data_IF_080393298020
#
_entry.id   IF_080393298020
#
_cell.length_a   1.000
_cell.length_b   1.000
_cell.length_c   1.000
_cell.angle_alpha   90.00
_cell.angle_beta   90.00
_cell.angle_gamma   90.00
#
_symmetry.space_group_name_H-M   'P 1'
#
loop_
_entity.id
_entity.type
_entity.pdbx_description
1 polymer ?
#
# COMPACT_ATOMS: atom_id res chain seq x y z
N UNK A 1 -25.08 8.63 14.35
CA UNK A 1 -23.71 8.07 14.66
C UNK A 1 -23.12 8.33 14.21
N UNK A 2 -21.86 9.33 13.94
CA UNK A 2 -20.55 9.30 13.37
C UNK A 2 -20.33 7.50 12.44
N UNK A 3 -19.51 7.68 11.03
CA UNK A 3 -19.16 6.66 10.83
C UNK A 3 -18.05 6.69 11.31
N UNK A 4 -17.18 5.72 11.78
CA UNK A 4 -16.21 5.90 12.42
C UNK A 4 -15.35 5.55 11.13
N UNK A 5 -13.73 6.43 10.98
CA UNK A 5 -12.60 6.35 10.44
C UNK A 5 -11.78 5.38 10.82
N UNK A 6 -11.46 4.79 9.81
CA UNK A 6 -10.29 3.42 9.79
C UNK A 6 -9.14 3.64 9.04
N UNK A 7 -7.98 3.15 9.85
CA UNK A 7 -6.49 3.33 9.39
C UNK A 7 -6.26 1.99 9.37
N UNK A 8 -5.42 1.56 7.97
CA UNK A 8 -5.01 -0.01 7.71
C UNK A 8 -3.22 0.58 7.85
N UNK A 9 -2.75 0.02 8.97
CA UNK A 9 -0.82 0.17 8.84
C UNK A 9 -0.26 -1.25 8.50
N UNK A 10 0.48 -0.99 7.22
CA UNK A 10 1.45 -2.69 7.27
C UNK A 10 2.88 -2.13 7.05
N UNK A 11 3.40 -3.58 7.38
CA UNK A 11 5.15 -2.90 7.73
C UNK A 11 5.66 -2.46 6.53
N UNK A 12 5.58 -2.92 5.05
CA UNK A 12 6.44 -3.08 3.99
C UNK A 12 5.33 -2.92 2.33
N UNK A 13 4.40 -2.48 2.41
CA UNK A 13 3.42 -2.53 1.18
C UNK A 13 3.56 -3.61 0.61
N UNK A 14 4.54 -4.52 0.84
CA UNK A 14 4.32 -5.95 0.19
C UNK A 14 3.37 -6.50 1.32
N UNK A 15 1.78 -6.75 1.02
CA UNK A 15 1.12 -7.81 1.01
C UNK A 15 0.90 -9.20 1.95
N UNK A 16 0.80 -8.63 3.06
CA UNK A 16 -0.74 -9.33 3.61
C UNK A 16 -1.96 -8.85 3.20
N UNK A 17 -2.15 -7.52 2.77
CA UNK A 17 -3.04 -6.95 2.42
C UNK A 17 -3.88 -7.52 1.19
N UNK A 18 -3.13 -7.99 0.08
CA UNK A 18 -3.40 -8.40 -0.89
C UNK A 18 -4.74 -10.05 -1.13
N UNK A 19 -4.28 -10.49 -0.41
CA UNK A 19 -5.09 -11.51 -0.07
C UNK A 19 -6.91 -10.95 0.79
N UNK A 20 -6.54 -9.89 1.21
CA UNK A 20 -7.85 -9.77 2.31
C UNK A 20 -9.06 -8.32 1.73
N UNK A 21 -8.71 -7.81 0.49
CA UNK A 21 -9.79 -6.93 0.38
C UNK A 21 -11.22 -8.07 0.38
N UNK A 22 -11.18 -9.08 0.17
CA UNK A 22 -11.90 -10.41 0.29
C UNK A 22 -12.16 -11.09 1.33
N UNK A 23 -11.50 -11.13 2.12
CA UNK A 23 -11.53 -11.97 3.69
C UNK A 23 -12.06 -10.88 4.73
N UNK A 24 -11.26 -9.91 4.88
CA UNK A 24 -11.79 -9.03 6.02
C UNK A 24 -12.82 -8.55 5.98
N UNK A 25 -14.02 -8.23 6.78
CA UNK A 25 -15.35 -8.15 7.02
C UNK A 25 -15.25 -6.26 7.05
N UNK A 26 -13.99 -5.97 7.64
CA UNK A 26 -14.31 -4.77 7.64
C UNK A 26 -13.45 -4.09 6.08
N UNK A 27 -12.70 -4.73 5.54
CA UNK A 27 -12.10 -4.19 4.49
C UNK A 27 -13.81 -3.88 3.19
N UNK A 28 -14.48 -4.83 3.59
CA UNK A 28 -15.67 -4.95 3.02
C UNK A 28 -16.66 -3.57 2.93
N UNK A 29 -16.71 -3.11 4.05
CA UNK A 29 -17.47 -2.20 5.21
C UNK A 29 -17.27 -1.08 4.28
N UNK A 30 -18.28 -0.09 3.44
CA UNK A 30 -17.99 1.49 3.11
C UNK A 30 -18.07 2.20 3.95
N UNK A 31 -16.92 2.15 4.55
CA UNK A 31 -16.03 3.04 5.76
C UNK A 31 -14.53 3.57 5.40
N UNK A 32 -14.66 5.06 5.28
CA UNK A 32 -13.27 5.51 4.69
C UNK A 32 -12.51 4.91 4.97
N UNK A 33 -11.00 4.40 4.77
CA UNK A 33 -10.00 3.62 4.90
C UNK A 33 -8.66 4.36 4.69
N UNK A 34 -8.03 4.68 5.31
CA UNK A 34 -6.45 5.26 4.80
C UNK A 34 -5.44 4.18 5.35
N UNK A 35 -4.78 3.95 3.68
CA UNK A 35 -3.94 3.08 3.98
C UNK A 35 -1.87 3.71 4.51
N UNK A 36 -1.74 3.20 5.74
CA UNK A 36 -0.57 3.60 5.22
C UNK A 36 1.03 2.63 5.58
N UNK A 37 2.21 2.81 5.51
CA UNK A 37 3.36 1.32 5.70
C UNK A 37 4.06 2.40 6.56
N UNK A 38 4.83 1.08 7.44
CA UNK A 38 5.82 1.78 7.87
C UNK A 38 7.47 1.70 7.88
N UNK A 39 7.38 1.13 7.01
CA UNK A 39 8.81 0.76 5.95
C UNK A 39 8.57 1.20 4.52
N UNK A 40 9.42 1.91 3.71
CA UNK A 40 9.84 2.03 2.62
C UNK A 40 9.20 0.50 1.58
N UNK A 41 8.07 0.83 0.64
CA UNK A 41 7.67 -0.45 -0.63
C UNK A 41 9.02 -1.32 -0.53
N UNK A 42 9.22 -2.57 -0.54
CA UNK A 42 10.07 -3.16 -1.32
C UNK A 42 9.56 -3.93 -2.90
N UNK A 43 9.66 -3.76 -3.87
CA UNK A 43 8.61 -4.24 -5.23
C UNK A 43 10.03 -5.02 -5.98
N UNK A 44 11.36 -5.77 -5.22
CA UNK A 44 11.77 -6.77 -5.65
C UNK A 44 11.84 -8.24 -6.27
N UNK A 45 11.74 -8.67 -7.15
CA UNK A 45 11.75 -9.88 -7.40
C UNK A 45 11.89 -11.01 -6.55
N UNK A 46 12.96 -11.17 -5.35
CA UNK A 46 13.37 -11.76 -4.44
C UNK A 46 14.12 -10.67 -3.10
N UNK A 47 14.39 -11.66 -2.66
CA UNK A 47 14.74 -11.13 -1.05
C UNK A 47 16.48 -10.64 -1.30
N UNK A 48 16.99 -11.35 -2.03
CA UNK A 48 18.30 -10.97 -2.77
C UNK A 48 18.63 -9.74 -3.49
N UNK A 49 17.37 -9.47 -4.00
CA UNK A 49 17.38 -8.18 -5.41
C UNK A 49 16.36 -7.42 -4.80
N UNK A 50 16.33 -6.66 -3.73
CA UNK A 50 15.76 -5.99 -3.09
C UNK A 50 14.56 -4.64 -4.53
N UNK A 51 13.86 -3.77 -4.39
CA UNK A 51 13.42 -2.76 -5.12
C UNK A 51 12.76 -1.58 -4.03
N UNK A 52 13.56 -0.78 -3.65
CA UNK A 52 13.64 0.19 -2.48
C UNK A 52 12.98 0.80 -3.40
N UNK A 53 11.93 1.81 -2.92
CA UNK A 53 11.17 3.23 -3.76
C UNK A 53 11.34 4.22 -2.55
N UNK A 54 11.41 5.11 -2.33
CA UNK A 54 10.86 6.21 -1.02
C UNK A 54 9.55 6.37 -1.24
N UNK A 55 9.07 6.72 0.35
CA UNK A 55 7.70 7.04 0.64
C UNK A 55 7.45 8.45 -0.37
N UNK A 56 6.17 8.77 -0.74
CA UNK A 56 5.99 9.62 -1.73
C UNK A 56 5.93 9.49 -3.08
N UNK A 57 7.11 8.48 -3.46
CA UNK A 57 6.66 7.90 -4.89
C UNK A 57 5.91 7.34 -5.35
N UNK A 58 5.35 8.04 -6.66
CA UNK A 58 4.22 7.21 -7.30
C UNK A 58 4.01 6.31 -7.63
N UNK A 59 3.40 5.66 -7.55
CA UNK A 59 2.58 4.01 -7.77
C UNK A 59 2.83 3.80 -9.61
N UNK A 60 2.35 5.31 -10.01
CA UNK A 60 2.79 5.33 -12.12
C UNK A 60 4.42 5.11 -12.49
N UNK A 61 5.00 6.05 -11.29
CA UNK A 61 6.28 6.01 -11.30
C UNK A 61 7.28 4.17 -11.44
N UNK A 62 6.63 4.09 -10.62
CA UNK A 62 7.42 2.06 -9.86
C UNK A 62 7.48 1.64 -11.38
N UNK A 63 5.74 1.68 -11.08
CA UNK A 63 4.83 0.63 -12.70
C UNK A 63 5.85 0.60 -13.92
N UNK A 64 6.13 2.04 -14.46
CA UNK A 64 7.21 2.56 -15.38
C UNK A 64 8.27 1.50 -15.75
N UNK A 65 8.98 2.00 -14.58
CA UNK A 65 10.05 1.35 -14.26
C UNK A 65 10.71 0.02 -14.13
N UNK A 66 9.66 -0.74 -13.52
CA UNK A 66 9.61 -2.11 -13.39
C UNK A 66 9.38 -2.94 -14.70
N UNK A 67 8.19 -2.21 -15.59
CA UNK A 67 7.73 -2.42 -16.52
C UNK A 67 8.64 -2.34 -17.70
N UNK A 68 9.71 -1.43 -17.45
CA UNK A 68 11.11 -1.20 -18.95
C UNK A 68 11.98 -1.90 -18.15
N UNK A 69 12.41 -2.36 -17.21
CA UNK A 69 13.20 -3.16 -16.86
C UNK A 69 12.82 -5.09 -16.78
N UNK A 70 12.04 -5.21 -16.77
CA UNK A 70 11.64 -7.09 -17.28
C UNK A 70 9.75 -7.24 -16.53
N UNK A 71 9.44 -6.20 -18.08
CA UNK A 71 7.85 -6.43 -17.93
C UNK A 71 7.00 -8.00 -17.69
N UNK A 72 8.04 -9.49 -18.05
CA UNK A 72 7.73 -10.89 -18.08
C UNK A 72 7.65 -11.22 -16.45
N UNK A 73 8.66 -10.63 -15.93
CA UNK A 73 9.15 -11.28 -14.29
C UNK A 73 8.06 -10.38 -13.50
N UNK A 74 8.37 -9.01 -13.82
CA UNK A 74 7.11 -8.24 -12.17
C UNK A 74 5.63 -8.83 -13.18
N UNK A 75 4.97 -9.03 -13.84
CA UNK A 75 3.90 -9.69 -14.57
C UNK A 75 3.86 -10.87 -13.55
N UNK A 76 4.83 -12.03 -13.63
CA UNK A 76 4.92 -12.94 -12.98
C UNK A 76 4.83 -13.28 -11.87
N UNK A 77 5.85 -12.55 -11.43
CA UNK A 77 5.31 -12.34 -9.53
C UNK A 77 4.49 -11.30 -8.69
N UNK A 78 3.56 -10.52 -10.19
CA UNK A 78 1.95 -9.87 -9.42
C UNK A 78 2.32 -8.33 -8.82
N UNK A 79 3.95 -7.76 -8.50
CA UNK A 79 3.71 -6.94 -8.62
C UNK A 79 3.68 -5.94 -9.46
N UNK A 80 3.50 -6.07 -11.30
CA UNK A 80 3.02 -4.79 -11.53
C UNK A 80 1.55 -4.76 -11.75
N UNK A 81 0.76 -5.80 -10.87
CA UNK A 81 -0.80 -6.36 -10.95
C UNK A 81 -1.21 -5.25 -9.43
N UNK A 82 -0.30 -5.52 -8.83
CA UNK A 82 -0.27 -5.00 -7.07
C UNK A 82 -0.43 -3.10 -7.38
N UNK A 83 0.90 -2.57 -8.19
CA UNK A 83 0.66 -1.45 -8.51
C UNK A 83 -0.35 -0.97 -9.28
N UNK A 84 -0.88 -1.57 -10.21
CA UNK A 84 -2.32 -1.14 -10.77
C UNK A 84 -3.28 -1.22 -10.10
N UNK A 85 -3.49 -1.68 -8.79
CA UNK A 85 -4.69 -1.68 -7.96
C UNK A 85 -4.53 -0.86 -6.71
N UNK A 86 -2.74 -0.39 -7.05
CA UNK A 86 -2.88 0.68 -5.41
C UNK A 86 -2.85 1.94 -6.31
N UNK A 87 -2.50 2.48 -7.49
CA UNK A 87 -2.94 3.44 -8.38
C UNK A 87 -4.38 3.90 -8.11
N UNK A 88 -5.33 2.93 -8.13
CA UNK A 88 -6.82 3.32 -7.92
C UNK A 88 -6.90 3.16 -6.85
N UNK A 89 -6.10 3.61 -6.00
CA UNK A 89 -6.50 3.82 -4.56
C UNK A 89 -6.01 4.97 -4.13
N UNK A 90 -5.08 4.97 -4.05
CA UNK A 90 -4.16 6.09 -3.83
C UNK A 90 -2.80 6.83 -4.86
N UNK A 91 -2.21 7.79 -5.20
CA UNK A 91 -0.58 8.58 -5.65
C UNK A 91 0.12 7.73 -5.65
N UNK A 92 0.63 7.57 -4.29
CA UNK A 92 2.04 6.88 -3.36
C UNK A 92 2.00 6.45 -2.33
N UNK A 93 2.92 5.46 -1.79
CA UNK A 93 3.23 5.08 -0.58
C UNK A 93 2.74 6.72 0.42
N UNK A 94 2.17 6.24 1.54
CA UNK A 94 2.48 7.15 2.94
C UNK A 94 2.82 6.48 3.84
N UNK A 95 3.82 7.76 4.63
CA UNK A 95 4.41 6.41 5.93
C UNK A 95 3.46 7.09 7.07
N UNK A 96 3.30 5.85 7.89
CA UNK A 96 2.63 6.38 8.96
C UNK A 96 3.56 7.65 9.84
N UNK A 97 4.47 7.16 9.92
CA UNK A 97 5.24 8.23 10.94
C UNK A 97 5.34 9.86 10.40
N UNK A 98 4.92 10.35 9.16
CA UNK A 98 4.61 11.11 8.78
C UNK A 98 3.37 11.87 8.94
N UNK A 99 2.25 11.18 10.11
CA UNK A 99 1.31 11.60 10.12
C UNK A 99 1.09 12.62 11.12
N UNK A 100 0.43 13.80 11.22
CA UNK A 100 0.59 15.05 12.23
C UNK A 100 -0.31 14.45 13.24
N UNK A 101 0.23 15.04 14.61
CA UNK A 101 -1.11 14.51 15.71
C UNK A 101 -2.78 14.59 15.39
N UNK A 102 -3.04 15.67 15.00
CA UNK A 102 -4.27 16.04 14.28
C UNK A 102 -4.97 15.17 13.56
N UNK A 103 -3.82 14.75 12.35
CA UNK A 103 -4.36 13.36 11.49
C UNK A 103 -4.75 12.16 11.97
N UNK A 104 -3.74 12.06 12.86
CA UNK A 104 -3.80 10.83 14.02
C UNK A 104 -5.43 10.85 14.97
N UNK A 105 -5.65 11.89 15.63
CA UNK A 105 -7.00 12.20 16.18
C UNK A 105 -7.95 12.49 15.25
N UNK A 106 -8.09 12.12 14.09
CA UNK A 106 -8.73 12.17 13.07
C UNK A 106 -9.57 10.50 12.64
N UNK A 107 -8.72 9.09 13.59
CA UNK A 107 -8.78 7.36 13.24
C UNK A 107 -9.47 7.48 14.86
N UNK A 108 -10.49 6.68 14.36
CA UNK A 108 -11.46 5.97 15.37
C UNK A 108 -11.12 4.72 16.07
N UNK A 109 -10.25 3.72 14.55
CA UNK A 109 -9.78 2.38 14.56
C UNK A 109 -8.30 2.13 13.57
N UNK A 110 -7.62 1.61 14.10
CA UNK A 110 -6.04 1.57 13.59
C UNK A 110 -6.06 0.14 13.47
N UNK A 111 -5.70 -0.62 12.44
CA UNK A 111 -5.35 -2.14 12.53
C UNK A 111 -4.50 -2.46 11.45
N UNK A 112 -3.47 -3.33 12.28
CA UNK A 112 -2.04 -3.83 12.20
C UNK A 112 -1.74 -4.93 11.50
#
# INVERSE_FOLDING_TARGET
MTRPMFAMLCANNVNRTEKSPSSSPVLRAPAPLLRFTASAPDNGPSRDDPRIYEFFTPYETMYRELKSENAELFKRNGVLSMLERDMLTKKCPQRWQDLSVKELQGLDVVLC
#
